data_IF_057903269967
#
_entry.id   IF_057903269967
#
_cell.length_a   1.000
_cell.length_b   1.000
_cell.length_c   1.000
_cell.angle_alpha   90.00
_cell.angle_beta   90.00
_cell.angle_gamma   90.00
#
_symmetry.space_group_name_H-M   'P 1'
#
loop_
_entity.id
_entity.type
_entity.pdbx_description
1 polymer ?
#
# COMPACT_ATOMS: atom_id res chain seq x y z
N UNK A 1 10.02 -15.53 -85.08
CA UNK A 1 10.10 -14.05 -84.67
C UNK A 1 9.44 -12.80 -84.30
N UNK A 2 9.55 -12.41 -82.58
CA UNK A 2 8.69 -11.82 -82.01
C UNK A 2 7.64 -12.34 -81.39
N UNK A 3 7.55 -12.44 -80.28
CA UNK A 3 7.96 -11.13 -79.05
C UNK A 3 7.06 -11.14 -77.79
N UNK A 4 7.46 -11.70 -76.52
CA UNK A 4 6.16 -11.71 -75.12
C UNK A 4 4.82 -11.41 -75.36
N UNK A 5 4.39 -12.22 -74.83
CA UNK A 5 2.84 -12.05 -74.71
C UNK A 5 2.67 -11.87 -73.01
N UNK A 6 1.88 -10.76 -72.79
CA UNK A 6 1.81 -9.87 -71.51
C UNK A 6 0.54 -10.61 -70.57
N UNK A 7 1.25 -11.33 -69.57
CA UNK A 7 -0.08 -10.97 -68.33
C UNK A 7 0.09 -10.39 -67.42
N UNK A 8 -1.10 -9.43 -67.40
CA UNK A 8 -0.97 -9.14 -66.10
C UNK A 8 -0.71 -9.94 -64.44
N UNK A 9 -0.48 -9.30 -63.22
CA UNK A 9 -0.63 -9.65 -62.15
C UNK A 9 -1.39 -8.61 -61.53
N UNK A 10 -3.11 -9.06 -61.08
CA UNK A 10 -4.11 -8.07 -60.56
C UNK A 10 -3.78 -9.10 -59.28
N UNK A 11 -3.00 -8.46 -58.24
CA UNK A 11 -3.26 -8.88 -56.98
C UNK A 11 -4.15 -7.70 -56.42
N UNK A 12 -5.43 -8.39 -56.41
CA UNK A 12 -6.39 -8.30 -55.33
C UNK A 12 -6.04 -7.51 -54.25
N UNK A 13 -6.28 -6.07 -53.53
CA UNK A 13 -6.41 -6.03 -52.31
C UNK A 13 -7.73 -6.50 -51.58
N UNK A 14 -6.89 -7.13 -50.61
CA UNK A 14 -7.70 -7.37 -49.15
C UNK A 14 -6.74 -7.11 -47.66
N UNK A 15 -7.87 -6.18 -47.39
CA UNK A 15 -7.33 -5.17 -46.04
C UNK A 15 -7.23 -6.21 -44.78
N UNK A 16 -6.00 -6.55 -44.26
CA UNK A 16 -5.79 -7.23 -42.86
C UNK A 16 -5.55 -6.55 -42.27
N UNK A 17 -6.16 -5.89 -41.24
CA UNK A 17 -6.33 -5.06 -40.20
C UNK A 17 -5.89 -5.51 -39.08
N UNK A 18 -5.54 -6.30 -38.78
CA UNK A 18 -5.16 -7.50 -37.15
C UNK A 18 -4.08 -5.93 -36.59
N UNK A 19 -5.32 -5.20 -35.40
CA UNK A 19 -4.68 -4.85 -34.30
C UNK A 19 -4.48 -4.86 -33.52
N UNK A 20 -3.03 -5.35 -33.25
CA UNK A 20 -2.14 -6.14 -31.93
C UNK A 20 -2.16 -5.31 -31.16
N UNK A 21 -3.38 -6.13 -29.77
CA UNK A 21 -3.46 -5.16 -28.59
C UNK A 21 -2.20 -6.12 -27.85
N UNK A 22 -1.32 -4.94 -27.71
CA UNK A 22 -0.13 -5.26 -26.78
C UNK A 22 -0.84 -5.82 -25.17
N UNK A 23 -1.00 -6.63 -24.97
CA UNK A 23 -1.92 -7.01 -23.19
C UNK A 23 -0.61 -6.54 -22.62
N UNK A 24 -0.51 -5.49 -21.43
CA UNK A 24 -0.16 -5.69 -20.58
C UNK A 24 0.02 -6.67 -19.32
N UNK A 25 1.14 -7.07 -19.18
CA UNK A 25 1.68 -8.31 -18.53
C UNK A 25 0.71 -7.95 -17.13
N UNK A 26 -0.31 -8.74 -17.10
CA UNK A 26 -0.91 -9.14 -16.01
C UNK A 26 -0.19 -9.41 -14.69
N UNK A 27 0.19 -8.51 -13.82
CA UNK A 27 1.14 -8.48 -12.36
C UNK A 27 0.10 -10.05 -12.07
N UNK A 28 0.72 -11.35 -11.64
CA UNK A 28 0.55 -12.43 -10.92
C UNK A 28 -0.78 -12.27 -10.09
N UNK A 29 -2.02 -12.48 -9.50
CA UNK A 29 -2.25 -12.20 -8.48
C UNK A 29 -2.17 -13.21 -7.63
N UNK A 30 -1.22 -12.71 -6.75
CA UNK A 30 -0.37 -13.30 -5.66
C UNK A 30 -1.62 -14.27 -4.83
N UNK A 31 -2.26 -13.46 -4.16
CA UNK A 31 -3.93 -14.06 -4.14
C UNK A 31 -4.38 -15.31 -4.76
N UNK A 32 -4.24 -15.43 -5.91
CA UNK A 32 -4.64 -16.27 -6.43
C UNK A 32 -3.93 -17.94 -6.03
N UNK A 33 -2.91 -17.46 -5.99
CA UNK A 33 -1.39 -18.01 -5.88
C UNK A 33 -1.15 -19.14 -4.48
N UNK A 34 -1.59 -18.20 -3.57
CA UNK A 34 -2.39 -18.29 -2.26
C UNK A 34 -3.52 -18.83 -1.75
N UNK A 35 -4.63 -18.80 -2.31
CA UNK A 35 -5.97 -19.58 -2.68
C UNK A 35 -5.61 -21.27 -3.01
N UNK A 36 -4.67 -20.80 -3.97
CA UNK A 36 -4.16 -22.44 -4.42
C UNK A 36 -3.74 -23.21 -3.61
N UNK A 37 -2.57 -22.77 -2.87
CA UNK A 37 -1.69 -23.51 -1.92
C UNK A 37 -2.40 -23.57 -0.59
N UNK A 38 -3.47 -22.91 0.25
CA UNK A 38 -4.45 -22.73 0.91
C UNK A 38 -5.20 -23.85 0.83
N UNK A 39 -5.51 -24.26 -0.46
CA UNK A 39 -6.70 -25.33 -0.47
C UNK A 39 -5.49 -27.15 -0.37
N UNK A 40 -4.69 -27.07 -0.29
CA UNK A 40 -3.64 -27.82 -0.70
C UNK A 40 -3.08 -28.21 1.27
N UNK A 41 -3.37 -27.78 2.12
CA UNK A 41 -3.06 -28.16 3.99
C UNK A 41 -3.97 -26.91 4.56
N UNK A 42 -4.45 -28.36 5.08
CA UNK A 42 -5.55 -28.29 6.23
C UNK A 42 -4.91 -27.53 7.69
N UNK A 43 -3.95 -27.23 8.10
CA UNK A 43 -3.23 -26.52 8.87
C UNK A 43 -2.86 -25.18 9.81
N UNK A 44 -2.57 -24.83 8.22
CA UNK A 44 -1.82 -23.94 7.82
C UNK A 44 -3.16 -22.61 8.06
N UNK A 45 -4.39 -22.53 7.92
CA UNK A 45 -5.49 -21.63 7.91
C UNK A 45 -5.18 -20.86 9.42
N UNK A 46 -5.22 -21.69 10.47
CA UNK A 46 -4.85 -20.72 11.83
C UNK A 46 -3.62 -20.01 11.84
N UNK A 47 -2.55 -20.03 11.32
CA UNK A 47 -1.27 -19.71 11.27
C UNK A 47 -1.09 -18.38 10.29
N UNK A 48 -1.93 -19.05 9.08
CA UNK A 48 -1.84 -17.71 7.99
C UNK A 48 -3.18 -16.70 8.63
N UNK A 49 -4.07 -17.23 8.80
CA UNK A 49 -5.22 -16.28 9.40
C UNK A 49 -4.25 -15.40 10.73
N UNK A 50 -4.14 -16.09 11.72
CA UNK A 50 -3.06 -14.93 12.23
C UNK A 50 -1.82 -14.22 11.83
N UNK A 51 -0.93 -14.38 10.86
CA UNK A 51 -0.18 -13.81 10.18
C UNK A 51 -0.76 -12.72 8.96
N UNK A 52 -1.78 -13.27 8.68
CA UNK A 52 -3.00 -12.10 7.43
C UNK A 52 -3.84 -10.95 8.70
N UNK A 53 -4.06 -11.44 9.77
CA UNK A 53 -4.34 -10.33 11.01
C UNK A 53 -3.71 -9.75 11.28
N UNK A 54 -2.28 -10.16 11.52
CA UNK A 54 -1.04 -9.55 12.04
C UNK A 54 -0.08 -8.39 10.94
N UNK A 55 -0.83 -9.00 9.46
CA UNK A 55 -0.72 -8.06 8.48
C UNK A 55 -2.04 -7.18 7.86
N UNK A 56 -2.68 -7.12 8.41
CA UNK A 56 -3.61 -5.94 8.69
C UNK A 56 -5.19 -6.78 7.69
N UNK A 57 -5.36 -7.87 7.86
CA UNK A 57 -6.57 -9.06 7.49
C UNK A 57 -6.33 -8.65 5.85
N UNK A 58 -7.94 -9.39 5.58
CA UNK A 58 -8.15 -9.60 4.16
C UNK A 58 -7.91 -8.14 3.32
N UNK A 59 -8.21 -6.96 4.07
CA UNK A 59 -8.65 -5.73 3.73
C UNK A 59 -8.01 -4.40 3.90
N UNK A 60 -6.76 -4.68 4.90
CA UNK A 60 -5.82 -4.24 5.71
C UNK A 60 -6.78 -2.73 6.32
N UNK A 61 -7.97 -2.53 6.92
CA UNK A 61 -9.02 -1.71 7.19
C UNK A 61 -8.91 -1.80 8.57
N UNK A 62 -7.82 -2.39 9.74
CA UNK A 62 -8.54 -2.48 10.97
C UNK A 62 -9.01 -0.97 11.95
N UNK A 63 -9.86 -1.19 12.51
CA UNK A 63 -10.67 -0.14 12.89
C UNK A 63 -10.08 -0.69 14.55
N UNK A 64 -9.80 0.53 14.98
CA UNK A 64 -9.80 0.82 16.77
C UNK A 64 -11.46 0.87 17.16
N UNK A 65 -12.13 0.09 18.24
CA UNK A 65 -13.23 0.59 18.65
C UNK A 65 -12.77 -0.08 20.35
N UNK A 66 -13.63 0.74 21.17
CA UNK A 66 -13.45 0.55 22.45
C UNK A 66 -14.59 -0.68 22.50
N UNK A 67 -14.01 -1.92 23.35
CA UNK A 67 -15.40 -3.08 23.87
C UNK A 67 -16.40 -3.14 24.37
N UNK A 68 -16.43 -1.45 25.52
CA UNK A 68 -17.70 -1.20 25.59
C UNK A 68 -18.52 -0.48 24.29
N UNK A 69 -18.19 -0.57 23.48
CA UNK A 69 -18.73 0.51 22.24
C UNK A 69 -18.58 1.83 22.55
N UNK A 70 -18.47 2.30 23.25
CA UNK A 70 -17.97 3.85 23.32
C UNK A 70 -17.27 4.55 22.78
N UNK A 71 -17.43 5.46 22.02
CA UNK A 71 -16.13 6.28 20.85
C UNK A 71 -15.15 6.59 22.08
N UNK A 72 -13.70 5.84 21.70
CA UNK A 72 -12.32 6.75 21.83
C UNK A 72 -12.19 7.57 22.67
N UNK A 73 -12.04 8.36 23.68
CA UNK A 73 -11.46 9.66 23.92
C UNK A 73 -10.10 9.43 23.78
N UNK A 74 -9.28 11.01 23.16
CA UNK A 74 -8.00 11.07 23.90
C UNK A 74 -7.67 11.21 25.00
N UNK A 75 -6.16 9.89 25.56
CA UNK A 75 -6.19 10.07 26.44
C UNK A 75 -5.26 11.28 27.40
N UNK A 76 -5.65 11.94 28.14
CA UNK A 76 -5.44 12.97 29.18
C UNK A 76 -4.18 12.71 29.22
N UNK A 77 -3.21 13.72 28.92
CA UNK A 77 -2.10 13.85 29.45
C UNK A 77 -0.61 13.13 28.39
N UNK A 78 -1.59 12.41 27.43
CA UNK A 78 -0.73 11.68 26.28
C UNK A 78 -0.08 12.90 25.66
N UNK A 79 1.43 12.35 25.57
CA UNK A 79 2.33 13.42 24.16
C UNK A 79 2.76 11.81 23.20
N UNK A 80 2.52 12.27 22.01
CA UNK A 80 3.08 11.53 21.28
C UNK A 80 4.35 11.66 21.30
N UNK A 81 4.95 9.97 20.85
CA UNK A 81 6.45 9.34 21.07
C UNK A 81 7.07 10.61 19.76
N UNK A 82 8.27 10.39 19.45
CA UNK A 82 9.12 11.23 18.87
C UNK A 82 8.71 10.19 17.28
N UNK A 83 8.94 10.89 16.40
CA UNK A 83 8.48 9.95 14.95
C UNK A 83 9.52 9.23 14.46
N UNK A 84 9.49 7.75 14.47
CA UNK A 84 10.89 6.95 14.09
C UNK A 84 11.12 7.03 12.37
N UNK A 85 10.48 7.65 11.32
CA UNK A 85 11.12 6.91 10.20
C UNK A 85 10.01 6.67 9.22
N UNK A 86 10.06 5.73 8.67
CA UNK A 86 9.90 4.63 7.88
C UNK A 86 10.27 3.40 8.60
N UNK A 87 10.56 3.23 9.66
CA UNK A 87 10.47 2.03 10.43
C UNK A 87 9.76 1.30 11.24
N UNK A 88 9.77 0.18 11.32
CA UNK A 88 8.78 -0.58 11.63
C UNK A 88 9.49 -1.55 12.97
N UNK A 89 9.35 -0.86 14.02
CA UNK A 89 10.08 -1.68 15.06
C UNK A 89 9.66 -3.05 15.87
N UNK A 90 8.52 -3.64 15.12
CA UNK A 90 8.15 -5.01 15.09
C UNK A 90 8.48 -5.98 14.09
N UNK A 91 8.89 -5.45 12.97
CA UNK A 91 9.72 -5.82 11.87
C UNK A 91 11.60 -5.58 11.91
N UNK A 92 11.68 -4.77 12.43
CA UNK A 92 13.38 -4.65 12.97
C UNK A 92 14.14 -4.66 11.87
N UNK A 93 13.55 -3.41 10.89
CA UNK A 93 13.62 -3.15 9.71
C UNK A 93 13.74 -1.51 9.84
N UNK A 94 14.58 -0.29 9.48
CA UNK A 94 14.16 0.94 9.13
C UNK A 94 14.27 1.33 7.50
N UNK A 95 13.24 1.48 7.14
CA UNK A 95 13.49 2.28 5.32
C UNK A 95 13.85 3.17 5.24
N UNK A 96 14.43 3.84 5.79
CA UNK A 96 15.13 5.17 5.83
C UNK A 96 16.30 5.05 4.88
N UNK A 97 15.76 5.05 3.75
CA UNK A 97 16.54 4.72 2.22
C UNK A 97 17.69 5.81 2.08
N UNK A 98 17.94 6.78 3.09
CA UNK A 98 18.19 7.92 3.06
C UNK A 98 17.82 9.15 2.39
N UNK A 99 16.64 9.32 2.12
CA UNK A 99 15.31 9.86 1.21
C UNK A 99 15.11 10.95 1.88
N UNK A 100 15.44 12.18 2.79
CA UNK A 100 14.58 13.16 3.10
C UNK A 100 13.01 13.03 3.36
N UNK A 101 12.77 13.67 1.86
CA UNK A 101 11.19 13.23 1.27
C UNK A 101 10.23 12.37 1.86
N UNK A 102 10.59 11.04 1.89
CA UNK A 102 10.22 9.85 2.36
C UNK A 102 10.40 9.67 3.81
N UNK A 103 11.84 10.11 4.70
CA UNK A 103 11.17 10.19 6.17
C UNK A 103 10.19 10.82 6.72
N UNK A 104 10.31 12.45 5.77
CA UNK A 104 8.80 13.25 6.20
C UNK A 104 7.78 13.12 6.01
N UNK A 105 7.39 12.42 4.97
CA UNK A 105 6.31 11.22 4.59
C UNK A 105 5.51 10.38 6.29
N UNK A 106 6.63 9.62 5.72
CA UNK A 106 6.14 8.34 7.31
C UNK A 106 6.45 9.35 8.81
N UNK A 107 7.45 10.31 9.30
CA UNK A 107 7.25 10.76 10.31
C UNK A 107 5.51 11.32 10.38
N UNK A 108 4.80 12.01 9.12
CA UNK A 108 3.19 12.42 9.19
C UNK A 108 2.42 11.59 9.53
N UNK A 109 2.75 10.26 9.48
CA UNK A 109 1.89 8.93 8.63
C UNK A 109 1.74 8.50 10.94
N UNK A 110 3.36 8.24 10.85
CA UNK A 110 3.57 8.27 12.90
C UNK A 110 2.45 9.28 13.54
N UNK A 111 2.48 10.70 13.17
CA UNK A 111 1.47 11.18 14.08
C UNK A 111 0.16 11.59 13.34
N UNK A 112 -0.19 10.69 12.44
CA UNK A 112 -1.75 10.43 12.39
C UNK A 112 -2.07 9.10 13.13
N UNK A 113 -1.34 8.29 12.82
CA UNK A 113 -1.65 6.86 13.91
C UNK A 113 -1.93 7.50 15.55
N UNK A 114 -0.87 8.32 15.59
CA UNK A 114 -1.07 8.49 17.14
C UNK A 114 -2.04 9.68 17.68
N UNK A 115 -3.02 9.99 16.49
CA UNK A 115 -3.73 10.97 17.04
C UNK A 115 -5.33 10.10 17.52
N UNK A 116 -5.76 10.10 18.39
CA UNK A 116 -6.80 9.30 18.82
C UNK A 116 -8.01 9.34 18.40
N UNK A 117 -8.57 8.39 17.78
CA UNK A 117 -9.89 8.33 16.69
C UNK A 117 -9.62 8.62 15.60
N UNK A 118 -8.63 8.65 15.06
CA UNK A 118 -8.01 9.20 13.75
C UNK A 118 -9.00 7.58 13.00
N UNK A 119 -9.22 7.76 11.64
CA UNK A 119 -9.25 6.61 11.00
C UNK A 119 -8.15 6.65 10.14
N UNK A 120 -7.41 4.89 10.10
CA UNK A 120 -6.50 4.54 9.48
C UNK A 120 -6.52 5.25 8.38
N UNK A 121 -7.54 4.88 7.33
CA UNK A 121 -7.85 4.72 5.87
C UNK A 121 -7.23 6.58 5.43
N UNK A 122 -7.96 7.61 6.41
CA UNK A 122 -7.39 8.73 6.20
C UNK A 122 -5.97 9.04 6.33
N UNK A 123 -5.69 8.17 7.27
CA UNK A 123 -4.02 8.19 6.90
C UNK A 123 -3.25 8.22 6.70
N UNK A 124 -3.84 6.91 6.17
CA UNK A 124 -3.27 5.98 4.55
C UNK A 124 -3.05 6.70 3.79
N UNK A 125 -3.95 7.09 2.90
CA UNK A 125 -4.62 7.95 1.86
C UNK A 125 -4.09 9.20 1.98
N UNK A 126 -3.47 10.08 3.16
CA UNK A 126 -2.69 11.33 3.44
C UNK A 126 -1.21 10.85 2.89
N UNK A 127 -0.98 9.65 3.56
CA UNK A 127 0.23 9.29 3.27
C UNK A 127 1.17 8.52 2.34
N UNK A 128 0.19 8.05 1.27
CA UNK A 128 -0.06 7.82 0.10
C UNK A 128 0.07 9.40 -0.89
N UNK A 129 -0.58 10.22 -1.02
CA UNK A 129 -0.56 11.71 -1.58
C UNK A 129 0.67 12.40 -0.87
N UNK A 130 1.41 11.95 -0.32
CA UNK A 130 2.49 12.65 0.60
C UNK A 130 3.60 12.11 -0.39
N UNK A 131 3.35 10.94 -0.27
CA UNK A 131 4.52 9.61 -1.50
C UNK A 131 4.41 10.13 -2.81
N UNK A 132 3.59 10.84 -3.09
CA UNK A 132 2.98 10.70 -4.99
C UNK A 132 3.73 12.20 -5.47
N UNK A 133 3.39 12.77 -4.46
CA UNK A 133 4.19 14.23 -4.37
C UNK A 133 5.29 14.33 -4.47
N UNK A 134 6.34 13.68 -3.80
CA UNK A 134 7.81 13.57 -4.40
C UNK A 134 8.07 12.86 -5.76
N UNK A 135 7.29 11.63 -6.19
CA UNK A 135 7.21 11.51 -8.01
C UNK A 135 6.71 12.57 -8.74
N UNK A 136 5.86 13.63 -8.66
CA UNK A 136 5.57 14.84 -8.70
C UNK A 136 6.56 15.36 -9.34
N UNK A 137 7.58 15.96 -7.75
CA UNK A 137 8.77 16.94 -8.04
C UNK A 137 9.98 16.46 -8.20
N UNK A 138 10.06 14.93 -8.51
CA UNK A 138 11.37 14.49 -9.69
C UNK A 138 10.91 14.41 -10.62
N UNK A 139 9.67 14.36 -11.29
CA UNK A 139 8.78 14.58 -12.78
C UNK A 139 9.56 16.39 -13.01
N UNK A 140 8.73 17.41 -12.48
CA UNK A 140 9.35 18.74 -12.36
C UNK A 140 10.83 18.77 -12.63
N UNK A 141 11.45 18.37 -11.82
CA UNK A 141 13.29 18.82 -11.84
C UNK A 141 13.85 17.58 -12.63
N UNK A 142 14.05 16.75 -12.89
CA UNK A 142 14.65 15.84 -14.09
C UNK A 142 13.90 15.89 -15.50
N UNK A 143 13.01 15.88 -15.56
CA UNK A 143 11.84 15.20 -16.32
C UNK A 143 12.22 14.61 -17.42
N UNK A 144 12.35 13.31 -17.06
CA UNK A 144 13.11 12.40 -17.31
C UNK A 144 12.38 11.03 -16.92
N UNK A 145 11.31 10.71 -18.55
CA UNK A 145 10.22 9.51 -18.15
C UNK A 145 10.39 8.28 -17.30
N UNK A 146 11.33 7.60 -17.24
CA UNK A 146 12.18 6.33 -16.32
C UNK A 146 12.19 6.72 -15.12
N UNK A 147 12.72 7.78 -14.86
CA UNK A 147 12.87 8.35 -13.79
C UNK A 147 11.56 8.34 -12.84
N UNK A 148 10.56 8.82 -13.41
CA UNK A 148 9.15 9.37 -12.46
C UNK A 148 8.38 7.88 -12.76
N UNK A 149 8.93 6.71 -14.13
CA UNK A 149 7.86 5.21 -13.38
C UNK A 149 8.89 4.77 -12.45
N UNK A 150 9.73 5.15 -12.40
CA UNK A 150 10.91 4.12 -11.38
C UNK A 150 10.27 4.58 -9.52
N UNK A 151 9.97 6.26 -9.69
CA UNK A 151 9.76 6.64 -8.50
C UNK A 151 8.18 6.19 -8.26
N UNK A 152 7.10 6.08 -9.40
CA UNK A 152 6.03 5.60 -8.70
C UNK A 152 5.55 3.96 -8.37
N UNK A 153 6.55 3.37 -8.99
CA UNK A 153 6.36 1.80 -8.86
C UNK A 153 6.96 2.00 -7.34
N UNK A 154 7.83 2.24 -7.05
CA UNK A 154 8.76 2.16 -5.67
C UNK A 154 7.84 2.76 -4.47
N UNK A 155 7.31 3.78 -5.04
CA UNK A 155 6.29 4.69 -4.05
C UNK A 155 4.97 4.13 -3.61
N UNK A 156 4.49 3.05 -4.85
CA UNK A 156 3.43 2.36 -5.17
C UNK A 156 3.73 1.32 -3.60
N UNK A 157 5.12 0.35 -4.02
CA UNK A 157 5.24 -0.53 -3.00
C UNK A 157 5.22 -0.58 -1.85
N UNK A 158 6.61 0.82 -1.54
CA UNK A 158 6.38 1.40 0.29
C UNK A 158 4.47 1.10 0.55
N UNK A 159 3.79 2.05 -0.36
CA UNK A 159 2.49 2.42 0.01
C UNK A 159 1.99 1.06 0.59
N UNK A 160 1.55 -0.10 -0.39
CA UNK A 160 1.44 -1.56 -0.47
C UNK A 160 1.92 -1.92 0.86
N UNK A 161 3.05 -2.08 0.97
CA UNK A 161 3.38 -2.82 2.33
C UNK A 161 3.72 -1.85 3.61
N UNK A 162 3.32 -0.48 3.83
CA UNK A 162 2.78 0.08 4.54
C UNK A 162 1.86 -0.34 5.19
N UNK A 163 0.20 0.01 4.28
CA UNK A 163 -0.74 -0.40 4.24
C UNK A 163 -1.01 -1.49 5.01
N UNK A 164 -0.90 -2.67 4.44
CA UNK A 164 -1.05 -4.28 5.05
C UNK A 164 -0.15 -4.34 6.53
N UNK A 165 0.66 -3.95 6.49
CA UNK A 165 1.94 -3.90 7.59
C UNK A 165 1.52 -2.97 8.81
N UNK A 166 0.35 -1.92 8.50
CA UNK A 166 -0.30 -0.96 9.16
C UNK A 166 -0.42 -1.49 10.68
N UNK A 167 -1.68 -2.23 10.13
CA UNK A 167 -2.96 -2.29 11.30
C UNK A 167 -2.30 -2.95 12.61
N UNK A 168 -1.11 -3.44 13.27
CA UNK A 168 -0.70 -3.60 14.30
C UNK A 168 -0.18 -2.19 15.00
N UNK A 169 0.60 -1.61 14.01
CA UNK A 169 1.42 0.42 14.66
C UNK A 169 0.15 0.87 14.89
N UNK A 170 -0.84 0.91 14.01
CA UNK A 170 -2.20 1.79 14.14
C UNK A 170 -2.94 1.72 15.56
N UNK A 171 -3.11 -0.11 15.57
CA UNK A 171 -4.27 -0.39 16.46
C UNK A 171 -3.07 0.02 17.77
N UNK A 172 -1.54 0.12 18.16
CA UNK A 172 -0.52 0.02 19.27
C UNK A 172 -1.17 1.27 19.29
N UNK A 173 -0.66 2.43 18.58
CA UNK A 173 -0.78 4.21 18.55
C UNK A 173 -2.23 4.60 19.36
N UNK A 174 -3.14 3.76 18.81
CA UNK A 174 -4.86 4.04 19.07
C UNK A 174 -4.95 3.27 20.87
N UNK A 175 -3.87 2.43 21.01
CA UNK A 175 -4.28 2.34 22.54
C UNK A 175 -3.64 3.12 23.40
N UNK A 176 -2.94 3.21 23.12
CA UNK A 176 -1.69 4.38 23.52
C UNK A 176 -2.32 6.05 24.00
N UNK A 177 -2.98 6.36 22.55
CA UNK A 177 -3.48 7.91 22.32
C UNK A 177 -4.83 8.16 22.94
N UNK A 178 -5.76 6.52 23.07
CA UNK A 178 -6.94 6.41 23.46
C UNK A 178 -7.10 6.12 24.26
N UNK A 179 -8.50 6.38 25.50
CA UNK A 179 -9.03 5.45 26.54
C UNK A 179 -10.12 5.45 26.35
N UNK A 180 -11.01 4.09 26.64
CA UNK A 180 -12.33 3.78 27.03
C UNK A 180 -12.74 4.29 27.73
N UNK A 181 -14.34 4.65 28.33
CA UNK A 181 -14.94 5.08 29.82
C UNK A 181 -15.01 3.86 30.21
N UNK A 182 -15.20 2.83 30.15
CA UNK A 182 -14.74 1.91 31.82
C UNK A 182 -13.62 1.57 32.01
N UNK A 183 -12.42 1.61 30.99
CA UNK A 183 -10.97 1.38 31.18
C UNK A 183 -10.61 2.75 32.77
N UNK A 184 -11.08 3.75 32.47
CA UNK A 184 -10.81 4.82 34.03
C UNK A 184 -11.21 4.26 35.18
N UNK A 185 -12.53 3.82 35.23
CA UNK A 185 -13.16 3.22 36.43
C UNK A 185 -12.14 1.38 36.80
N UNK A 186 -11.49 1.14 36.17
CA UNK A 186 -10.89 -0.02 36.70
C UNK A 186 -9.70 0.16 37.59
N UNK A 187 -9.32 1.48 37.27
CA UNK A 187 -8.07 2.06 38.05
C UNK A 187 -8.13 2.53 39.15
N UNK A 188 -8.89 2.56 39.56
CA UNK A 188 -9.59 3.67 40.66
C UNK A 188 -10.24 2.82 42.18
#
# INVERSE_FOLDING_TARGET
>A
LYHSGILYSFGFLTCVSACSKESEPETPDWRMTLKTIRNGIHNIDKYLNVALDLFGGQDGMCHYKCIDGYKPEPRPGYKPPPPNGCGSPLFGFQFDMGIPSMTKCCNQHDRCYDTCNRDKHDCDDEFQECLETICRKIQKTLGLAQSVLACENTVTLLFEAVMHLGCKPYMDSQRDSCICKYEVKTDL
#
